data_IF_984359179091
#
_entry.id   IF_984359179091
#
_cell.length_a   1.000
_cell.length_b   1.000
_cell.length_c   1.000
_cell.angle_alpha   90.00
_cell.angle_beta   90.00
_cell.angle_gamma   90.00
#
_symmetry.space_group_name_H-M   'P 1'
#
loop_
_entity.id
_entity.type
_entity.pdbx_description
1 polymer ?
#
# COMPACT_ATOMS: atom_id res chain seq x y z
N UNK A 1 18.09 10.75 -21.61
CA UNK A 1 18.27 11.62 -20.09
C UNK A 1 17.04 10.87 -19.41
N UNK A 2 16.63 9.14 -19.27
CA UNK A 2 15.66 8.83 -19.06
C UNK A 2 15.06 8.55 -17.89
N UNK A 3 13.91 9.36 -17.80
CA UNK A 3 13.04 9.59 -16.51
C UNK A 3 12.86 8.27 -15.68
N UNK A 4 12.98 7.07 -14.90
CA UNK A 4 12.23 6.43 -13.90
C UNK A 4 11.01 6.64 -13.51
N UNK A 5 10.26 5.48 -12.78
CA UNK A 5 8.93 5.74 -11.97
C UNK A 5 8.69 4.25 -11.56
N UNK A 6 8.10 3.96 -10.18
CA UNK A 6 7.55 3.34 -9.66
C UNK A 6 6.16 3.42 -9.97
N UNK A 7 5.59 1.98 -10.03
CA UNK A 7 4.79 1.37 -10.21
C UNK A 7 4.02 0.93 -8.56
N UNK A 8 3.23 2.02 -7.74
CA UNK A 8 2.46 1.79 -7.11
C UNK A 8 1.62 3.17 -7.22
N UNK A 9 2.43 4.79 -6.90
CA UNK A 9 1.94 5.87 -7.43
C UNK A 9 2.69 6.13 -7.95
N UNK A 10 2.24 7.33 -9.02
CA UNK A 10 3.30 8.15 -10.56
C UNK A 10 3.39 9.33 -9.22
N UNK A 11 4.61 9.33 -9.11
CA UNK A 11 5.03 10.88 -8.86
C UNK A 11 5.62 11.21 -10.35
N UNK A 12 4.81 12.39 -10.35
CA UNK A 12 6.12 13.89 -10.95
C UNK A 12 6.11 14.86 -10.77
N UNK A 13 7.24 14.80 -10.06
CA UNK A 13 7.93 16.04 -9.56
C UNK A 13 7.20 17.26 -10.00
N UNK A 14 6.26 17.49 -9.81
CA UNK A 14 5.46 19.47 -9.47
C UNK A 14 5.59 20.38 -8.43
N UNK A 15 6.12 21.52 -8.77
CA UNK A 15 6.54 22.51 -7.60
C UNK A 15 4.89 23.13 -7.26
N UNK A 16 4.43 23.15 -6.34
CA UNK A 16 3.13 23.71 -6.06
C UNK A 16 1.73 23.02 -6.60
N UNK A 17 0.77 23.17 -5.49
CA UNK A 17 -0.39 22.93 -5.86
C UNK A 17 -0.76 21.11 -4.68
N UNK A 18 -1.82 21.41 -3.65
CA UNK A 18 -2.36 20.21 -3.13
C UNK A 18 -3.01 19.13 -4.19
N UNK A 19 -2.94 18.34 -4.22
CA UNK A 19 -3.62 17.20 -5.09
C UNK A 19 -4.54 16.25 -4.76
N UNK A 20 -6.32 16.90 -5.06
CA UNK A 20 -7.00 16.42 -4.04
C UNK A 20 -7.80 15.24 -5.36
N UNK A 21 -7.66 13.87 -5.30
CA UNK A 21 -8.00 13.24 -6.38
C UNK A 21 -9.45 13.15 -6.54
N UNK A 22 -10.23 13.71 -7.32
CA UNK A 22 -10.80 13.53 -8.20
C UNK A 22 -10.54 12.30 -9.02
N UNK A 23 -10.74 11.39 -9.51
CA UNK A 23 -10.81 10.37 -10.20
C UNK A 23 -12.41 10.11 -10.50
N UNK A 24 -12.34 10.67 -11.97
CA UNK A 24 -13.69 10.39 -12.54
C UNK A 24 -13.82 10.26 -14.14
N UNK A 25 -14.20 9.32 -14.67
CA UNK A 25 -14.23 9.09 -16.48
C UNK A 25 -13.59 10.49 -17.14
N UNK A 26 -13.85 11.61 -16.56
CA UNK A 26 -14.14 12.70 -17.68
C UNK A 26 -12.33 13.70 -17.08
N UNK A 27 -11.70 12.86 -16.42
CA UNK A 27 -10.02 13.32 -16.14
C UNK A 27 -9.35 12.14 -16.54
N UNK A 28 -8.16 13.28 -17.12
CA UNK A 28 -7.03 12.17 -17.97
C UNK A 28 -6.32 10.89 -16.97
N UNK A 29 -7.05 10.00 -17.90
CA UNK A 29 -6.26 8.52 -17.57
C UNK A 29 -4.86 8.13 -17.76
N UNK A 30 -3.54 7.37 -17.21
CA UNK A 30 -2.77 6.94 -17.64
C UNK A 30 -2.82 5.46 -17.90
N UNK A 31 -2.93 4.90 -18.97
CA UNK A 31 -2.60 3.69 -19.63
C UNK A 31 -1.28 3.09 -18.97
N UNK A 32 -1.36 1.82 -19.08
CA UNK A 32 0.24 0.92 -18.85
C UNK A 32 1.52 1.56 -19.99
N UNK A 33 0.48 2.30 -21.35
CA UNK A 33 1.65 2.11 -22.26
C UNK A 33 1.93 3.75 -22.28
N UNK A 34 1.64 4.42 -21.32
CA UNK A 34 1.81 6.06 -20.99
C UNK A 34 3.05 6.21 -20.10
N UNK A 35 3.11 5.15 -19.05
CA UNK A 35 4.09 5.16 -17.90
C UNK A 35 5.50 5.28 -18.79
N UNK A 36 6.87 5.48 -17.96
CA UNK A 36 7.83 5.37 -18.28
C UNK A 36 8.54 3.95 -17.95
N UNK A 37 9.53 3.77 -18.11
CA UNK A 37 10.04 2.11 -18.19
C UNK A 37 9.79 2.15 -16.73
N UNK A 38 9.41 1.27 -16.26
CA UNK A 38 8.99 0.24 -14.95
C UNK A 38 9.99 -0.21 -14.33
N UNK A 39 11.49 0.40 -13.09
CA UNK A 39 12.25 -0.69 -12.58
C UNK A 39 11.84 -1.64 -11.85
N UNK A 40 10.65 -1.42 -10.86
CA UNK A 40 9.88 -2.55 -10.43
C UNK A 40 9.09 -2.02 -9.98
N UNK A 41 8.11 -3.37 -9.63
CA UNK A 41 6.31 -3.33 -9.02
C UNK A 41 6.53 -3.72 -7.63
N UNK A 42 5.84 -2.62 -6.66
CA UNK A 42 5.63 -3.16 -5.07
C UNK A 42 4.25 -3.57 -4.85
N UNK A 43 3.57 -4.77 -4.70
CA UNK A 43 2.45 -5.11 -4.15
C UNK A 43 2.37 -5.18 -2.30
N UNK A 44 1.12 -4.26 -1.96
CA UNK A 44 1.41 -4.33 -0.42
C UNK A 44 0.48 -5.28 0.13
N UNK A 45 -0.65 -6.01 -0.35
CA UNK A 45 -1.36 -7.02 -0.24
C UNK A 45 -2.27 -7.59 -1.19
N UNK A 46 -3.08 -8.63 -0.80
CA UNK A 46 -3.30 -9.77 -1.77
C UNK A 46 -4.74 -9.23 -2.17
N UNK A 47 -5.18 -8.00 -2.29
CA UNK A 47 -6.87 -7.74 -2.39
C UNK A 47 -6.45 -7.22 -4.24
N UNK A 48 -7.84 -7.24 -4.46
CA UNK A 48 -7.45 -7.19 -6.03
C UNK A 48 -7.04 -6.04 -6.89
N UNK A 49 -7.33 -4.98 -6.11
CA UNK A 49 -7.31 -3.73 -6.04
C UNK A 49 -6.32 -3.02 -5.87
N UNK A 50 -5.34 -3.86 -5.44
CA UNK A 50 -3.64 -3.56 -5.28
C UNK A 50 -2.69 -4.62 -5.90
N UNK A 51 -3.48 -5.95 -6.02
CA UNK A 51 -2.45 -7.06 -6.77
C UNK A 51 -3.53 -7.54 -8.18
N UNK A 52 -3.40 -7.07 -9.37
CA UNK A 52 -4.12 -7.14 -10.44
C UNK A 52 -3.28 -8.25 -11.19
N UNK A 53 -3.17 -9.31 -11.64
CA UNK A 53 -2.56 -9.87 -12.12
C UNK A 53 -2.96 -9.48 -13.77
N UNK A 54 -3.99 -9.65 -13.85
CA UNK A 54 -4.00 -8.76 -15.51
C UNK A 54 -3.15 -7.38 -15.76
N UNK A 55 -3.18 -6.76 -15.04
CA UNK A 55 -2.32 -5.55 -14.98
C UNK A 55 -1.03 -5.92 -14.82
N UNK A 56 -0.48 -6.85 -14.10
CA UNK A 56 0.99 -7.68 -13.81
C UNK A 56 1.54 -8.21 -15.34
N UNK A 57 -0.11 -8.76 -15.97
CA UNK A 57 0.63 -9.91 -16.92
C UNK A 57 1.13 -8.56 -18.42
N UNK A 58 0.63 -7.62 -17.88
CA UNK A 58 0.94 -6.53 -19.28
C UNK A 58 2.36 -5.83 -19.08
N UNK A 59 2.96 -5.99 -18.11
CA UNK A 59 4.66 -5.81 -17.64
C UNK A 59 5.88 -6.58 -18.12
N UNK A 60 6.83 -5.93 -18.48
CA UNK A 60 7.82 -7.10 -19.13
C UNK A 60 8.03 -8.31 -18.60
N UNK A 61 8.73 -8.98 -18.60
CA UNK A 61 9.16 -10.42 -17.60
C UNK A 61 9.93 -10.30 -16.33
N UNK A 62 11.02 -9.11 -16.92
CA UNK A 62 12.11 -9.19 -16.70
C UNK A 62 12.04 -7.68 -15.60
N UNK A 63 11.06 -6.91 -15.09
CA UNK A 63 10.51 -6.07 -14.13
C UNK A 63 10.16 -7.18 -12.53
N UNK A 64 10.89 -6.69 -11.89
CA UNK A 64 11.13 -7.69 -10.36
C UNK A 64 9.48 -7.37 -9.65
N UNK A 65 8.71 -8.25 -9.53
CA UNK A 65 7.55 -7.60 -8.67
C UNK A 65 8.14 -8.29 -6.85
N UNK A 66 8.02 -6.80 -6.42
CA UNK A 66 8.11 -7.27 -5.12
C UNK A 66 6.73 -7.70 -4.05
N UNK A 67 6.65 -8.92 -3.63
CA UNK A 67 5.67 -8.76 -2.56
C UNK A 67 5.84 -9.53 -0.96
N UNK A 68 4.85 -9.07 -0.48
CA UNK A 68 5.24 -9.26 1.22
C UNK A 68 5.55 -10.59 1.36
N UNK A 69 6.45 -11.33 2.43
CA UNK A 69 6.48 -12.53 3.05
C UNK A 69 5.03 -13.45 2.91
N UNK A 70 5.12 -14.25 3.40
CA UNK A 70 3.99 -15.11 3.60
C UNK A 70 4.02 -16.34 4.62
N UNK A 71 4.21 -16.76 5.87
CA UNK A 71 3.76 -17.73 6.61
C UNK A 71 2.80 -18.66 6.41
N UNK A 72 3.12 -20.13 5.58
CA UNK A 72 2.70 -21.59 5.78
C UNK A 72 1.84 -21.47 6.19
N UNK A 73 1.26 -21.30 7.92
CA UNK A 73 0.13 -21.64 8.72
C UNK A 73 -0.97 -20.60 8.69
N UNK A 74 -0.49 -19.43 8.19
CA UNK A 74 -1.33 -18.53 7.77
C UNK A 74 -2.54 -18.50 6.27
N UNK A 75 -3.39 -19.61 6.98
CA UNK A 75 -4.35 -20.18 5.89
C UNK A 75 -5.41 -18.95 5.36
N UNK A 76 -5.22 -17.83 5.87
CA UNK A 76 -5.90 -16.48 5.74
C UNK A 76 -5.38 -15.67 4.45
N UNK A 77 -4.37 -15.87 4.48
CA UNK A 77 -3.02 -15.38 3.55
C UNK A 77 -3.09 -15.87 2.11
N UNK A 78 -2.77 -15.38 1.13
CA UNK A 78 -2.61 -15.91 -0.05
C UNK A 78 -0.73 -15.62 -0.45
N UNK A 79 0.12 -17.07 -0.56
CA UNK A 79 1.52 -16.89 -0.80
C UNK A 79 1.52 -15.94 -2.17
N UNK A 80 1.33 -14.96 -2.46
CA UNK A 80 1.32 -14.42 -3.77
C UNK A 80 2.57 -14.37 -4.70
N UNK A 81 3.73 -14.53 -4.22
CA UNK A 81 4.80 -15.38 -4.75
C UNK A 81 4.60 -16.59 -5.98
N UNK A 82 4.17 -17.68 -5.22
CA UNK A 82 3.56 -18.94 -5.62
C UNK A 82 2.43 -18.44 -6.77
N UNK A 83 1.16 -17.50 -6.38
CA UNK A 83 -0.04 -17.27 -7.12
C UNK A 83 0.81 -16.67 -8.18
N UNK A 84 1.71 -15.56 -8.44
CA UNK A 84 2.36 -14.54 -9.54
C UNK A 84 3.30 -15.83 -10.32
N UNK A 85 3.75 -16.65 -9.75
CA UNK A 85 4.83 -17.91 -10.56
C UNK A 85 3.95 -18.60 -11.47
N UNK A 86 2.58 -19.29 -10.57
CA UNK A 86 1.84 -20.01 -11.24
C UNK A 86 0.57 -19.44 -12.29
N UNK A 87 0.48 -18.33 -12.19
CA UNK A 87 -0.97 -17.24 -13.22
C UNK A 87 0.19 -16.73 -14.34
N UNK A 88 1.79 -15.91 -14.16
CA UNK A 88 2.50 -15.45 -14.53
C UNK A 88 3.53 -15.53 -15.34
N UNK A 89 3.74 -16.96 -14.93
CA UNK A 89 5.10 -17.93 -15.46
C UNK A 89 6.26 -17.93 -14.28
N UNK A 90 6.80 -19.09 -14.18
CA UNK A 90 7.79 -19.44 -13.59
C UNK A 90 9.06 -18.67 -13.58
N UNK A 91 9.84 -18.22 -15.42
CA UNK A 91 10.08 -16.95 -15.32
C UNK A 91 10.01 -15.68 -14.28
N UNK A 92 9.22 -15.57 -13.99
CA UNK A 92 8.95 -13.90 -13.54
C UNK A 92 9.76 -13.90 -12.28
N UNK A 93 10.46 -12.60 -11.86
CA UNK A 93 11.26 -12.18 -10.75
C UNK A 93 10.13 -11.96 -9.79
N UNK A 94 9.98 -12.51 -9.05
CA UNK A 94 9.44 -12.45 -7.66
C UNK A 94 10.06 -12.24 -6.60
N UNK A 95 10.45 -10.79 -5.84
CA UNK A 95 11.26 -11.11 -4.29
C UNK A 95 10.17 -10.51 -3.61
N UNK A 96 10.38 -11.74 -2.48
CA UNK A 96 9.38 -11.41 -1.03
C UNK A 96 10.47 -10.47 -0.30
N UNK A 97 10.12 -9.87 0.48
CA UNK A 97 10.13 -8.90 1.06
C UNK A 97 9.24 -8.61 3.07
N UNK A 98 10.20 -9.08 3.69
CA UNK A 98 9.34 -9.31 5.23
C UNK A 98 9.68 -7.81 5.97
N UNK A 99 8.91 -7.67 7.30
CA UNK A 99 8.41 -6.39 7.62
C UNK A 99 10.33 -5.98 8.22
N UNK A 100 10.96 -4.59 8.03
CA UNK A 100 12.17 -4.81 8.69
C UNK A 100 13.32 -4.97 7.21
N UNK A 101 12.78 -5.45 6.57
CA UNK A 101 13.92 -5.60 5.50
C UNK A 101 14.03 -4.66 4.56
N UNK A 102 15.40 -4.57 4.10
CA UNK A 102 15.79 -3.33 2.89
C UNK A 102 16.09 -4.09 1.61
N UNK A 103 15.38 -3.43 0.38
CA UNK A 103 15.88 -4.15 -0.98
C UNK A 103 16.57 -2.34 -1.51
N UNK A 104 17.77 -2.55 -1.96
CA UNK A 104 18.23 -1.15 -2.98
C UNK A 104 17.94 -1.66 -4.50
N UNK A 105 16.93 -0.97 -5.16
CA UNK A 105 16.79 -1.19 -6.69
C UNK A 105 17.52 0.07 -7.52
N UNK A 106 18.55 0.10 -7.84
CA UNK A 106 19.44 1.06 -8.53
C UNK A 106 19.27 2.52 -7.38
N UNK A 107 18.98 3.22 -7.32
CA UNK A 107 19.49 4.57 -6.44
C UNK A 107 18.63 4.29 -5.36
N UNK A 108 17.71 3.70 -5.44
CA UNK A 108 16.26 3.63 -4.81
C UNK A 108 15.98 2.24 -3.75
N UNK A 109 16.23 2.76 -2.12
CA UNK A 109 16.28 2.01 -1.01
C UNK A 109 15.02 2.15 -0.73
N UNK A 110 14.34 0.76 -0.52
CA UNK A 110 12.81 0.37 -0.48
C UNK A 110 12.86 -0.43 1.50
N UNK A 111 12.53 0.17 2.36
CA UNK A 111 12.12 -0.68 3.58
C UNK A 111 10.78 -1.40 3.55
N UNK A 112 10.41 -2.38 3.64
CA UNK A 112 8.98 -2.72 4.29
C UNK A 112 8.73 -2.35 5.85
N UNK A 113 7.40 -2.51 5.72
CA UNK A 113 7.24 -2.35 7.21
C UNK A 113 5.78 -2.93 7.54
N UNK A 114 4.97 -2.88 8.93
CA UNK A 114 4.06 -3.72 9.10
C UNK A 114 2.48 -2.82 8.45
N UNK A 115 2.14 -3.57 8.22
CA UNK A 115 0.40 -3.07 7.49
C UNK A 115 -0.52 -3.74 8.75
N UNK A 116 -1.09 -2.66 8.78
CA UNK A 116 -2.79 -2.85 9.98
C UNK A 116 -3.71 -2.33 9.86
N UNK A 117 -4.60 -3.10 10.64
CA UNK A 117 -6.15 -2.16 10.58
C UNK A 117 -7.38 -3.28 9.64
N UNK A 118 -7.03 -3.91 8.56
CA UNK A 118 -7.93 -4.22 7.49
C UNK A 118 -8.32 -5.72 7.43
N UNK A 119 -6.97 -6.54 8.16
CA UNK A 119 -7.85 -7.90 8.41
C UNK A 119 -7.64 -7.63 9.72
N UNK A 120 -8.83 -8.65 10.64
CA UNK A 120 -8.96 -8.97 11.52
C UNK A 120 -7.79 -8.98 12.77
N UNK A 121 -8.23 -8.30 14.05
CA UNK A 121 -7.12 -8.19 15.17
C UNK A 121 -6.65 -9.65 15.41
N UNK A 122 -7.31 -10.99 15.06
CA UNK A 122 -6.97 -12.08 15.65
C UNK A 122 -6.14 -12.52 14.49
N UNK A 123 -6.04 -12.58 13.14
CA UNK A 123 -5.57 -12.94 12.32
C UNK A 123 -4.23 -11.89 11.81
N UNK A 124 -3.29 -12.02 11.97
CA UNK A 124 -2.09 -10.97 11.60
C UNK A 124 -1.43 -11.35 10.64
N UNK A 125 -1.71 -10.21 9.55
CA UNK A 125 -0.78 -10.40 8.00
C UNK A 125 0.82 -10.08 7.97
N UNK A 126 0.63 -10.80 6.90
CA UNK A 126 2.55 -10.41 6.65
C UNK A 126 2.63 -9.28 6.02
N UNK A 127 1.48 -8.57 5.51
CA UNK A 127 1.52 -7.72 4.03
C UNK A 127 2.46 -6.55 4.92
N UNK A 128 2.51 -5.68 3.61
CA UNK A 128 3.56 -4.82 4.06
C UNK A 128 2.95 -3.22 3.33
N UNK A 129 3.49 -2.20 4.11
CA UNK A 129 3.72 -0.80 4.04
C UNK A 129 5.09 -0.41 3.61
N UNK A 130 5.32 0.33 2.35
CA UNK A 130 6.76 0.56 1.93
C UNK A 130 7.23 1.69 2.20
N UNK A 131 8.32 2.17 2.52
CA UNK A 131 8.90 3.01 2.46
C UNK A 131 10.15 3.60 1.84
N UNK A 132 10.16 4.17 0.51
CA UNK A 132 11.47 4.15 -0.49
C UNK A 132 12.03 5.95 0.10
N UNK A 133 13.44 5.81 -0.53
CA UNK A 133 14.22 6.64 -0.03
C UNK A 133 15.31 6.28 -0.97
N UNK A 134 15.19 7.91 -1.51
CA UNK A 134 16.83 8.39 -2.22
C UNK A 134 17.11 8.94 -1.47
N UNK A 135 18.77 9.55 -1.92
CA UNK A 135 19.45 10.74 -1.31
C UNK A 135 19.06 11.58 -0.35
N UNK A 136 17.30 12.62 -1.43
CA UNK A 136 17.14 13.53 -1.57
C UNK A 136 16.02 13.79 -1.02
N UNK A 137 15.25 12.43 -0.95
CA UNK A 137 13.87 12.80 -0.41
C UNK A 137 13.63 11.00 -0.11
N UNK A 138 11.93 11.29 0.78
CA UNK A 138 11.29 9.79 1.26
C UNK A 138 9.84 9.69 0.78
N UNK A 139 9.64 8.57 0.25
CA UNK A 139 7.85 8.41 0.15
C UNK A 139 7.51 7.06 1.16
N UNK A 140 6.71 7.42 2.04
CA UNK A 140 6.29 6.30 2.44
C UNK A 140 4.40 6.15 1.86
N UNK A 141 4.59 4.50 1.38
CA UNK A 141 3.23 4.48 1.14
C UNK A 141 2.58 3.40 2.11
N UNK A 142 1.17 3.61 2.80
CA UNK A 142 0.60 2.67 3.30
C UNK A 142 -0.55 2.00 2.91
N UNK A 143 -1.29 2.23 1.45
CA UNK A 143 -2.32 1.71 1.01
C UNK A 143 -3.14 1.95 2.25
N UNK A 144 -4.49 0.69 2.47
CA UNK A 144 -5.16 0.88 3.32
C UNK A 144 -4.81 0.39 4.72
N UNK A 145 -3.36 0.51 5.10
CA UNK A 145 -3.18 0.64 6.64
C UNK A 145 -3.72 1.54 7.46
N UNK A 146 -3.87 0.87 8.24
CA UNK A 146 -4.02 2.27 10.09
C UNK A 146 -2.11 2.55 9.89
N UNK A 147 -2.01 3.62 10.38
CA UNK A 147 -1.09 4.01 10.37
C UNK A 147 -1.06 3.99 12.16
N UNK A 148 -0.20 3.40 12.68
CA UNK A 148 -0.85 2.99 14.16
C UNK A 148 0.86 3.35 14.38
N UNK A 149 1.05 3.74 16.07
CA UNK A 149 2.14 4.05 16.73
C UNK A 149 3.25 3.48 16.17
N UNK A 150 3.36 2.22 16.06
CA UNK A 150 4.57 1.15 15.31
C UNK A 150 5.14 1.81 14.46
N UNK A 151 3.76 2.07 13.36
CA UNK A 151 4.60 3.04 12.58
C UNK A 151 5.29 4.06 12.55
N UNK A 152 4.70 5.16 13.06
CA UNK A 152 5.24 6.32 13.39
C UNK A 152 6.20 6.29 14.03
N UNK A 153 6.71 5.66 14.41
CA UNK A 153 8.07 5.18 15.29
C UNK A 153 9.06 4.56 14.80
N UNK A 154 8.16 3.68 13.71
CA UNK A 154 9.48 3.11 12.60
C UNK A 154 9.96 4.52 11.63
N UNK A 155 8.91 4.91 10.97
CA UNK A 155 9.33 6.22 10.33
C UNK A 155 10.25 7.54 10.67
N UNK A 156 9.77 7.89 11.97
CA UNK A 156 10.64 8.55 12.82
C UNK A 156 12.12 7.78 13.12
N UNK A 157 12.53 6.37 13.78
CA UNK A 157 13.30 6.04 13.62
C UNK A 157 14.24 6.47 12.52
N UNK A 158 13.51 5.77 11.26
CA UNK A 158 14.41 5.89 9.83
C UNK A 158 14.94 7.07 8.98
N UNK A 159 14.32 8.09 10.03
CA UNK A 159 14.16 9.49 8.76
C UNK A 159 14.80 10.46 9.49
N UNK A 160 14.79 10.24 10.97
CA UNK A 160 15.31 11.29 11.97
C UNK A 160 16.56 11.57 12.07
N UNK A 161 17.70 10.80 11.14
CA UNK A 161 18.73 11.25 11.14
C UNK A 161 19.18 12.14 9.37
N UNK A 162 18.07 12.12 8.49
CA UNK A 162 18.26 12.43 7.35
C UNK A 162 17.82 13.56 7.13
N UNK A 163 16.93 14.17 7.62
CA UNK A 163 16.11 15.22 7.24
C UNK A 163 16.01 14.99 5.88
N UNK A 164 15.23 14.12 5.52
CA UNK A 164 14.58 14.32 4.07
C UNK A 164 13.80 14.11 3.88
N UNK A 165 12.65 15.53 2.88
CA UNK A 165 11.53 15.63 2.88
C UNK A 165 10.37 14.41 2.40
N UNK A 166 9.93 14.41 3.06
CA UNK A 166 8.69 12.84 3.47
C UNK A 166 7.33 13.42 2.71
N UNK A 167 6.85 12.29 1.66
CA UNK A 167 5.89 12.49 1.56
C UNK A 167 4.85 11.18 2.07
N UNK A 168 3.90 11.24 2.66
CA UNK A 168 2.97 10.36 3.19
C UNK A 168 1.62 9.65 2.16
N UNK A 169 1.93 8.68 1.63
CA UNK A 169 0.57 8.22 1.05
C UNK A 169 0.12 7.43 1.54
N UNK A 170 -1.45 7.66 1.90
CA UNK A 170 -2.17 6.69 3.15
C UNK A 170 -3.70 7.23 2.69
N UNK A 171 -4.61 6.33 3.25
CA UNK A 171 -6.22 6.72 3.25
C UNK A 171 -6.21 7.81 4.50
N UNK A 172 -6.94 8.38 4.62
CA UNK A 172 -7.55 9.99 5.29
C UNK A 172 -6.98 9.95 6.31
N UNK A 173 -7.33 11.14 7.09
CA UNK A 173 -6.83 11.90 8.61
C UNK A 173 -8.40 11.67 8.70
N UNK A 174 -8.44 10.99 9.73
CA UNK A 174 -9.35 10.76 11.24
C UNK A 174 -8.71 10.96 12.72
N UNK A 175 -9.99 11.13 13.11
CA UNK A 175 -9.95 11.57 15.03
C UNK A 175 -9.34 10.87 15.67
N UNK A 176 -9.26 9.78 15.26
CA UNK A 176 -8.04 8.85 16.13
C UNK A 176 -9.39 7.53 16.75
N UNK A 177 -10.21 7.99 16.89
CA UNK A 177 -12.11 6.97 17.41
C UNK A 177 -11.58 5.54 16.43
N UNK A 178 -12.26 4.66 17.13
CA UNK A 178 -11.97 3.10 16.98
C UNK A 178 -13.55 3.16 16.22
N UNK A 179 -13.21 1.90 15.06
CA UNK A 179 -14.44 2.01 14.69
C UNK A 179 -14.94 0.56 15.04
N UNK A 180 -16.56 -0.37 15.18
CA UNK A 180 -17.14 -1.05 15.26
C UNK A 180 -16.38 -1.93 14.47
N UNK A 181 -15.85 -3.48 14.77
CA UNK A 181 -15.30 -4.40 14.25
C UNK A 181 -15.87 -4.96 12.81
N UNK A 182 -17.02 -4.75 12.52
CA UNK A 182 -17.51 -4.75 11.26
C UNK A 182 -16.95 -4.32 10.20
N UNK A 183 -15.80 -4.71 9.39
CA UNK A 183 -15.17 -4.16 8.08
C UNK A 183 -15.69 -4.09 6.82
N UNK A 184 -16.66 -4.95 6.40
CA UNK A 184 -16.80 -4.56 5.10
C UNK A 184 -18.41 -3.69 5.03
N UNK A 185 -18.40 -2.98 3.91
CA UNK A 185 -19.31 -1.84 3.78
C UNK A 185 -20.64 -2.52 3.33
N UNK A 186 -21.39 -2.98 4.26
CA UNK A 186 -22.59 -3.76 4.10
C UNK A 186 -23.70 -3.11 2.89
N UNK A 187 -23.68 -2.20 2.71
CA UNK A 187 -23.65 -1.20 0.86
C UNK A 187 -23.38 -1.28 0.06
N UNK A 188 -22.28 -2.00 0.03
CA UNK A 188 -20.97 -1.86 -1.17
C UNK A 188 -21.15 -3.42 -1.19
N UNK A 189 -21.01 -3.99 -2.52
CA UNK A 189 -20.40 -5.01 -3.06
C UNK A 189 -18.68 -4.92 -3.90
N UNK A 190 -18.21 -5.29 -2.65
CA UNK A 190 -16.65 -5.11 -3.41
C UNK A 190 -15.95 -6.42 -3.50
N UNK A 191 -15.47 -6.70 -4.53
CA UNK A 191 -14.64 -8.12 -4.49
C UNK A 191 -13.66 -8.36 -4.02
N UNK A 192 -13.37 -8.74 -2.92
CA UNK A 192 -12.80 -9.06 -2.10
C UNK A 192 -11.71 -10.98 -2.05
N UNK A 193 -10.91 -10.68 -1.85
CA UNK A 193 -10.13 -11.65 -2.21
C UNK A 193 -10.09 -12.50 -0.75
N UNK A 194 -10.16 -11.77 0.58
CA UNK A 194 -10.07 -12.61 1.47
C UNK A 194 -11.28 -13.23 2.22
N UNK A 195 -10.24 -14.81 2.20
CA UNK A 195 -10.98 -15.65 3.35
C UNK A 195 -10.99 -15.52 5.19
N UNK A 196 -10.80 -14.47 5.56
CA UNK A 196 -10.63 -14.00 7.08
C UNK A 196 -11.62 -14.74 7.63
N UNK A 197 -13.18 -14.69 6.87
CA UNK A 197 -14.55 -14.96 7.84
C UNK A 197 -14.44 -16.24 8.08
N UNK A 198 -13.83 -17.43 7.02
CA UNK A 198 -13.38 -18.44 7.42
C UNK A 198 -12.92 -18.79 8.69
N UNK A 199 -12.19 -17.91 9.16
CA UNK A 199 -10.64 -17.95 10.15
C UNK A 199 -10.39 -17.41 11.31
N UNK A 200 -11.22 -16.36 11.32
CA UNK A 200 -11.72 -15.27 12.44
C UNK A 200 -12.70 -16.02 13.46
N UNK A 201 -12.40 -16.02 14.50
CA UNK A 201 -13.53 -16.49 15.55
C UNK A 201 -14.36 -15.11 15.40
N UNK A 202 -15.80 -15.63 16.06
CA UNK A 202 -17.03 -14.72 15.95
C UNK A 202 -16.66 -13.24 16.57
N UNK A 203 -16.34 -13.58 17.71
CA UNK A 203 -16.06 -13.11 19.10
C UNK A 203 -15.20 -11.69 18.51
N UNK A 204 -14.56 -11.74 17.56
CA UNK A 204 -13.31 -10.43 16.70
C UNK A 204 -14.25 -9.53 15.83
N UNK A 205 -15.48 -9.79 15.25
CA UNK A 205 -16.47 -9.25 14.43
C UNK A 205 -16.56 -7.85 15.47
N UNK A 206 -16.80 -8.28 16.66
CA UNK A 206 -16.87 -7.29 17.47
C UNK A 206 -16.01 -6.11 18.37
N UNK A 207 -14.49 -6.61 17.85
CA UNK A 207 -13.77 -6.16 18.59
C UNK A 207 -13.52 -5.03 17.90
N UNK A 208 -13.21 -3.66 18.43
CA UNK A 208 -12.42 -2.18 17.92
C UNK A 208 -11.42 -2.51 17.02
N UNK A 209 -11.36 -1.96 16.03
CA UNK A 209 -10.25 -2.01 15.29
C UNK A 209 -9.55 -0.56 14.73
N UNK A 210 -8.24 -0.73 14.60
CA UNK A 210 -7.53 0.77 13.94
C UNK A 210 -8.49 1.19 12.77
N UNK A 211 -9.01 2.24 13.15
CA UNK A 211 -9.53 3.18 11.90
C UNK A 211 -8.40 3.20 10.33
N UNK A 212 -8.70 2.62 9.22
CA UNK A 212 -7.83 2.94 7.98
C UNK A 212 -6.76 4.67 7.58
N UNK A 213 -6.16 4.68 7.29
CA UNK A 213 -5.23 5.82 7.60
C UNK A 213 -4.53 6.43 8.68
N UNK A 214 -4.81 7.35 9.11
CA UNK A 214 -3.53 8.64 10.42
C UNK A 214 -4.69 9.19 10.79
N UNK A 215 -4.24 9.02 12.53
CA UNK A 215 -5.21 9.71 13.31
C UNK A 215 -4.30 10.90 13.04
N UNK A 216 -5.02 12.18 13.85
CA UNK A 216 -4.94 13.52 13.71
C UNK A 216 -3.73 13.34 14.75
N UNK A 217 -3.50 13.15 15.98
CA UNK A 217 -3.17 13.08 17.05
C UNK A 217 -0.94 11.90 16.16
N UNK A 218 -1.39 11.49 15.52
CA UNK A 218 -0.18 10.56 14.82
C UNK A 218 0.51 11.10 13.71
N UNK A 219 -0.67 12.06 12.93
CA UNK A 219 0.37 12.53 11.76
C UNK A 219 0.49 14.02 12.46
N UNK A 220 0.43 14.34 13.88
CA UNK A 220 1.32 15.85 14.32
C UNK A 220 2.43 14.92 14.62
N UNK A 221 2.55 14.32 15.49
CA UNK A 221 3.92 13.44 16.05
C UNK A 221 4.21 13.07 14.63
N UNK A 222 4.26 12.47 13.54
CA UNK A 222 4.95 12.67 12.72
C UNK A 222 5.65 13.62 12.06
N UNK A 223 4.45 14.46 11.99
CA UNK A 223 5.01 15.66 11.12
C UNK A 223 6.01 16.78 11.84
N UNK A 224 6.20 16.61 13.56
CA UNK A 224 6.93 17.35 14.44
C UNK A 224 8.20 16.30 14.89
N UNK A 225 8.46 15.24 13.85
CA UNK A 225 9.27 14.43 14.51
C UNK A 225 10.02 14.09 13.11
N UNK A 226 9.67 14.60 11.82
CA UNK A 226 10.43 14.13 10.74
C UNK A 226 10.53 15.40 9.69
N UNK A 227 10.36 15.88 8.50
CA UNK A 227 10.54 16.50 7.05
C UNK A 227 9.50 16.07 6.63
N UNK A 228 8.31 15.96 7.20
CA UNK A 228 6.84 15.56 6.63
C UNK A 228 6.27 17.23 5.67
N UNK A 229 6.65 17.31 4.22
CA UNK A 229 6.35 18.26 3.50
C UNK A 229 4.65 17.72 2.85
N UNK A 230 4.53 16.78 2.55
CA UNK A 230 3.13 16.47 1.96
C UNK A 230 2.52 15.06 2.29
N UNK A 231 1.17 15.20 2.64
CA UNK A 231 0.05 13.58 2.42
C UNK A 231 -0.83 13.31 1.22
N UNK A 232 -0.77 12.98 0.82
CA UNK A 232 -1.58 12.69 -0.37
C UNK A 232 -2.16 11.02 -0.10
N UNK A 233 -3.70 11.78 0.24
CA UNK A 233 -4.76 10.87 0.33
C UNK A 233 -4.77 10.11 -0.77
N UNK A 234 -4.88 8.44 -0.78
CA UNK A 234 -4.88 7.77 -1.97
C UNK A 234 -5.82 6.67 -1.26
N UNK A 235 -5.87 5.30 -2.45
CA UNK A 235 -6.50 4.26 -1.88
C UNK A 235 -8.08 4.37 -1.75
N UNK A 236 -8.99 5.21 -2.25
CA UNK A 236 -10.27 5.32 -1.82
C UNK A 236 -11.22 4.61 -2.50
N UNK A 237 -10.60 3.93 -3.74
CA UNK A 237 -11.77 3.19 -4.42
C UNK A 237 -12.55 4.07 -5.28
N UNK A 238 -12.01 5.19 -5.62
CA UNK A 238 -12.76 6.12 -6.40
C UNK A 238 -12.99 6.13 -7.91
N UNK A 239 -11.75 5.05 -8.31
CA UNK A 239 -11.72 5.43 -9.94
C UNK A 239 -13.21 4.07 -10.29
N UNK A 240 -13.33 5.02 -11.14
CA UNK A 240 -14.35 4.26 -11.76
C UNK A 240 -14.97 2.48 -12.58
N UNK A 241 -12.86 2.06 -12.32
CA UNK A 241 -13.04 1.18 -13.00
C UNK A 241 -12.44 -0.29 -11.79
N UNK A 242 -12.96 -0.11 -10.59
CA UNK A 242 -12.47 -0.63 -9.61
C UNK A 242 -14.11 -0.99 -8.44
N UNK A 243 -15.13 0.19 -9.25
CA UNK A 243 -16.86 -0.04 -8.87
C UNK A 243 -17.71 -0.65 -10.09
N UNK A 244 -18.51 -1.81 -9.39
CA UNK A 244 -19.67 -2.34 -10.22
C UNK A 244 -20.82 -1.21 -10.14
N UNK A 245 -20.91 -0.43 -11.26
CA UNK A 245 -22.12 0.21 -11.20
C UNK A 245 -23.35 -0.56 -11.63
N UNK A 246 -24.61 -0.37 -10.22
CA UNK A 246 -25.44 -0.88 -10.32
C UNK A 246 -26.18 -0.57 -12.09
N UNK A 247 -26.51 -1.61 -12.73
CA UNK A 247 -27.05 -1.45 -13.66
C UNK A 247 -28.51 -1.23 -13.93
#
# INVERSE_FOLDING_TARGET
>A
MDRKGFGVVFFRHLRGSFFFELYGPQLAQLSPAQLPPLDAVFVTHQDIDHCNLGVLMMLPEDIPIVVPDCHPDHMWEVDLSTLIRNVLGRRRKVIRLKHGETITIDDIRTTAFPFFGEMPSSLKPFWNCYLFETDDAAVACAADAAITDKSVDFLIKRLRRKRKPLVLCARLIHSGETSPGFRDETGTLFNFTRLWAWYMPIWDLFQPVEELGISESRFRKLSQATNLRFYLPYAMGTAPWFRIVDC
#
